data_IF_111082029345
#
_entry.id   IF_111082029345
#
_cell.length_a   1.000
_cell.length_b   1.000
_cell.length_c   1.000
_cell.angle_alpha   90.00
_cell.angle_beta   90.00
_cell.angle_gamma   90.00
#
_symmetry.space_group_name_H-M   'P 1'
#
loop_
_entity.id
_entity.type
_entity.pdbx_description
1 polymer ?
#
# COMPACT_ATOMS: atom_id res chain seq x y z
N UNK A 1 5.29 54.75 -26.85
CA UNK A 1 6.90 53.64 -27.64
C UNK A 1 8.29 54.74 -27.31
N UNK A 2 8.63 54.55 -26.61
CA UNK A 2 10.15 54.88 -26.25
C UNK A 2 11.22 54.48 -26.57
N UNK A 3 11.26 54.56 -28.16
CA UNK A 3 12.88 53.78 -28.94
C UNK A 3 13.88 54.30 -27.81
N UNK A 4 14.69 52.55 -27.57
CA UNK A 4 15.89 52.64 -26.73
C UNK A 4 16.98 52.29 -27.30
N UNK A 5 17.65 53.96 -27.90
CA UNK A 5 18.73 53.94 -28.00
C UNK A 5 19.68 52.75 -27.94
N UNK A 6 20.58 51.46 -28.75
CA UNK A 6 20.93 50.78 -28.85
C UNK A 6 22.53 51.36 -28.60
N UNK A 7 23.53 51.02 -27.23
CA UNK A 7 24.40 52.07 -27.19
C UNK A 7 25.32 51.55 -28.27
N UNK A 8 26.35 52.47 -28.60
CA UNK A 8 26.74 51.55 -29.98
C UNK A 8 28.39 50.78 -29.43
N UNK A 9 28.09 49.78 -29.89
CA UNK A 9 29.04 48.62 -29.80
C UNK A 9 30.41 49.02 -29.82
N UNK A 10 31.16 49.61 -28.67
CA UNK A 10 32.44 50.23 -28.14
C UNK A 10 33.43 49.41 -28.68
N UNK A 11 33.04 48.06 -28.81
CA UNK A 11 34.38 46.89 -29.01
C UNK A 11 34.49 47.04 -29.92
N UNK A 12 33.64 47.33 -31.50
CA UNK A 12 33.66 47.44 -32.65
C UNK A 12 34.02 48.11 -33.27
N UNK A 13 34.14 49.26 -32.74
CA UNK A 13 34.56 50.33 -32.98
C UNK A 13 35.69 50.34 -32.47
N UNK A 14 36.61 50.01 -31.57
CA UNK A 14 37.45 49.54 -31.15
C UNK A 14 38.73 48.95 -32.10
N UNK A 15 37.96 47.90 -32.56
CA UNK A 15 38.49 46.75 -33.54
C UNK A 15 39.03 47.49 -35.29
N UNK A 16 37.56 48.56 -35.58
CA UNK A 16 37.76 49.12 -37.10
C UNK A 16 38.54 50.40 -36.96
N UNK A 17 39.24 50.92 -35.78
CA UNK A 17 40.10 51.90 -35.69
C UNK A 17 41.88 51.57 -35.20
N UNK A 18 41.65 50.16 -35.41
CA UNK A 18 43.07 49.63 -35.07
C UNK A 18 44.04 50.15 -36.31
N UNK A 19 44.91 51.09 -36.44
CA UNK A 19 45.63 51.15 -38.04
C UNK A 19 46.97 49.84 -37.93
N UNK A 20 47.13 49.46 -38.74
CA UNK A 20 47.58 48.23 -39.04
C UNK A 20 49.22 47.94 -38.77
N UNK A 21 49.65 49.28 -38.51
CA UNK A 21 50.94 49.93 -38.82
C UNK A 21 50.84 51.17 -37.29
N UNK A 22 50.90 51.32 -35.98
CA UNK A 22 51.45 52.04 -34.94
C UNK A 22 52.83 52.71 -35.11
N UNK A 23 53.52 53.41 -36.06
CA UNK A 23 54.54 53.70 -35.78
C UNK A 23 55.34 54.12 -34.21
N UNK A 24 55.95 53.20 -33.77
CA UNK A 24 56.80 53.18 -32.41
C UNK A 24 57.58 54.69 -32.52
N UNK A 25 56.84 55.86 -32.99
CA UNK A 25 57.62 56.74 -32.45
C UNK A 25 57.13 57.58 -31.67
N UNK A 26 56.08 57.64 -30.92
CA UNK A 26 55.72 58.04 -29.99
C UNK A 26 56.05 57.84 -28.39
N UNK A 27 57.55 57.29 -28.61
CA UNK A 27 58.15 57.13 -27.15
C UNK A 27 58.37 58.41 -26.97
N UNK A 28 57.91 59.26 -25.59
CA UNK A 28 58.54 60.02 -24.82
C UNK A 28 59.57 61.23 -25.36
N UNK A 29 59.62 61.74 -26.20
CA UNK A 29 60.40 63.02 -26.57
C UNK A 29 60.00 64.04 -24.45
N UNK A 30 61.38 64.04 -24.07
CA UNK A 30 61.44 65.01 -22.58
C UNK A 30 62.44 66.25 -23.11
N UNK A 31 61.80 67.39 -22.32
CA UNK A 31 62.82 68.48 -21.91
C UNK A 31 62.21 69.46 -21.60
N UNK A 32 61.44 68.89 -20.01
CA UNK A 32 61.53 69.75 -18.99
C UNK A 32 61.33 69.09 -17.82
N UNK A 33 62.47 69.10 -16.74
CA UNK A 33 62.85 68.56 -15.62
C UNK A 33 61.82 68.94 -14.31
N UNK A 34 61.44 68.67 -13.42
CA UNK A 34 60.99 69.18 -12.31
C UNK A 34 61.95 69.43 -11.14
N UNK A 35 61.49 69.55 -9.59
CA UNK A 35 62.78 70.18 -8.69
C UNK A 35 62.84 68.92 -8.19
N UNK A 36 62.42 67.63 -8.55
CA UNK A 36 62.82 66.27 -7.60
C UNK A 36 63.68 65.87 -8.46
N UNK A 37 63.39 65.77 -9.70
CA UNK A 37 64.69 64.96 -10.72
C UNK A 37 63.92 63.82 -11.73
N UNK A 38 62.53 64.00 -11.23
CA UNK A 38 61.61 63.25 -12.23
C UNK A 38 60.93 64.20 -13.19
N UNK A 39 60.78 63.68 -14.86
CA UNK A 39 60.16 64.52 -15.49
C UNK A 39 58.62 64.23 -15.63
N UNK A 40 57.73 64.97 -15.00
CA UNK A 40 56.18 64.40 -14.54
C UNK A 40 55.58 66.01 -15.10
N UNK A 41 55.80 65.95 -16.67
CA UNK A 41 54.03 66.61 -16.79
C UNK A 41 52.80 65.59 -17.11
N UNK A 42 52.09 65.57 -15.85
CA UNK A 42 50.67 65.04 -16.24
C UNK A 42 50.25 65.52 -17.35
N UNK A 43 50.29 64.74 -18.22
CA UNK A 43 49.72 65.07 -19.88
C UNK A 43 48.50 64.32 -19.74
N UNK A 44 47.26 65.67 -20.60
CA UNK A 44 46.29 65.71 -20.24
C UNK A 44 45.58 64.48 -20.67
N UNK A 45 44.61 63.97 -19.77
CA UNK A 45 43.91 62.21 -20.18
C UNK A 45 43.38 62.77 -21.11
N UNK A 46 43.57 62.14 -22.51
CA UNK A 46 42.98 62.07 -23.72
C UNK A 46 42.08 60.72 -23.61
N UNK A 47 40.61 61.28 -22.96
CA UNK A 47 39.41 60.01 -23.29
C UNK A 47 39.32 59.76 -24.47
N UNK A 48 40.11 59.62 -25.54
CA UNK A 48 39.61 58.70 -26.73
C UNK A 48 41.19 57.60 -27.45
N UNK A 49 42.05 58.26 -26.34
CA UNK A 49 43.07 57.26 -26.58
C UNK A 49 42.95 55.72 -26.38
N UNK A 50 43.61 54.85 -27.46
CA UNK A 50 43.25 53.43 -27.27
C UNK A 50 43.14 52.68 -25.63
N UNK A 51 43.86 53.12 -24.78
CA UNK A 51 43.87 52.24 -23.44
C UNK A 51 43.02 52.79 -22.37
N UNK A 52 42.47 54.77 -22.69
CA UNK A 52 41.16 55.15 -21.91
C UNK A 52 40.18 54.43 -22.93
N UNK A 53 39.33 53.75 -24.03
CA UNK A 53 38.93 52.90 -24.33
C UNK A 53 38.85 51.57 -23.95
N UNK A 54 39.64 51.27 -23.75
CA UNK A 54 40.21 49.92 -23.01
C UNK A 54 39.19 50.01 -21.48
N UNK A 55 40.02 50.69 -20.85
CA UNK A 55 39.49 50.84 -19.55
C UNK A 55 38.12 50.92 -19.47
N UNK A 56 37.06 51.71 -20.00
CA UNK A 56 36.26 52.33 -20.21
C UNK A 56 35.25 50.77 -20.37
N UNK A 57 35.57 49.91 -21.53
CA UNK A 57 35.16 48.69 -21.96
C UNK A 57 35.17 47.77 -20.60
N UNK A 58 36.71 47.90 -20.42
CA UNK A 58 36.93 46.74 -19.14
C UNK A 58 35.77 47.26 -17.84
N UNK A 59 36.14 48.59 -17.77
CA UNK A 59 34.59 48.55 -16.05
C UNK A 59 33.36 48.54 -16.75
N UNK A 60 32.72 48.28 -18.44
CA UNK A 60 31.92 48.23 -18.57
C UNK A 60 31.25 46.57 -18.40
N UNK A 61 32.08 45.72 -19.13
CA UNK A 61 32.13 44.83 -18.82
C UNK A 61 32.17 43.93 -17.50
N UNK A 62 33.05 44.65 -16.25
CA UNK A 62 32.99 44.48 -15.35
C UNK A 62 31.44 44.41 -14.18
N UNK A 63 30.97 45.35 -14.92
CA UNK A 63 30.21 45.93 -14.41
C UNK A 63 28.53 45.06 -15.09
N UNK A 64 28.16 44.81 -15.79
CA UNK A 64 27.25 43.62 -16.23
C UNK A 64 27.68 42.29 -16.18
N UNK A 65 29.24 42.18 -15.41
CA UNK A 65 29.10 40.58 -15.20
C UNK A 65 28.89 40.89 -13.56
N UNK A 66 29.04 41.84 -12.91
CA UNK A 66 28.63 41.61 -11.67
C UNK A 66 26.92 41.82 -11.56
N UNK A 67 26.07 42.51 -11.88
CA UNK A 67 24.75 42.63 -12.40
C UNK A 67 24.12 41.09 -13.15
N UNK A 68 25.05 40.71 -13.78
CA UNK A 68 24.35 38.86 -14.11
C UNK A 68 24.72 38.52 -12.90
N UNK A 69 25.81 38.23 -12.35
CA UNK A 69 25.84 37.62 -11.02
C UNK A 69 24.66 37.52 -10.05
N UNK A 70 24.74 38.67 -9.64
CA UNK A 70 23.41 39.12 -8.97
C UNK A 70 22.10 38.31 -9.20
N UNK A 71 21.55 38.64 -10.49
CA UNK A 71 20.64 38.51 -11.39
C UNK A 71 20.21 36.59 -11.30
N UNK A 72 21.63 36.07 -11.55
CA UNK A 72 21.61 34.31 -11.50
C UNK A 72 21.58 34.29 -9.73
N UNK A 73 22.00 34.81 -8.78
CA UNK A 73 21.76 34.62 -7.53
C UNK A 73 20.00 34.85 -6.64
N UNK A 74 19.87 35.75 -7.48
CA UNK A 74 18.49 35.81 -7.28
C UNK A 74 17.33 34.89 -7.98
N UNK A 75 17.81 34.67 -8.95
CA UNK A 75 16.87 33.20 -9.70
C UNK A 75 17.05 32.11 -9.11
N UNK A 76 18.54 31.63 -8.33
CA UNK A 76 18.58 30.58 -7.81
C UNK A 76 17.98 30.58 -6.60
N UNK A 77 18.09 31.32 -5.64
CA UNK A 77 17.08 31.99 -4.33
C UNK A 77 15.41 31.60 -4.41
N UNK A 78 15.03 32.23 -5.63
CA UNK A 78 13.74 31.99 -5.90
C UNK A 78 12.75 30.71 -6.50
N UNK A 79 14.10 30.26 -7.47
CA UNK A 79 14.07 28.57 -7.85
C UNK A 79 13.88 27.42 -6.67
N UNK A 80 14.81 27.84 -5.38
CA UNK A 80 15.11 27.34 -3.90
C UNK A 80 13.69 27.53 -2.90
N UNK A 81 13.07 28.85 -3.03
CA UNK A 81 11.97 28.61 -2.69
C UNK A 81 10.76 27.80 -2.99
N UNK A 82 10.33 28.41 -4.45
CA UNK A 82 9.82 27.44 -5.38
C UNK A 82 10.32 25.54 -4.88
N UNK A 83 10.88 25.30 -5.07
CA UNK A 83 11.27 24.03 -4.89
C UNK A 83 11.00 23.14 -3.42
N UNK A 84 11.09 24.40 -2.32
CA UNK A 84 10.62 24.41 -1.35
C UNK A 84 9.35 24.20 -0.77
N UNK A 85 8.78 24.83 -1.65
CA UNK A 85 6.98 25.10 -1.46
C UNK A 85 6.50 23.99 -2.10
N UNK A 86 7.09 23.41 -3.02
CA UNK A 86 6.53 22.16 -4.00
C UNK A 86 6.87 21.31 -2.79
N UNK A 87 7.77 20.83 -2.45
CA UNK A 87 8.44 19.84 -1.15
C UNK A 87 7.30 19.99 0.01
N UNK A 88 6.54 21.29 0.43
CA UNK A 88 5.89 21.67 2.04
C UNK A 88 4.99 20.69 1.37
N UNK A 89 4.02 21.39 0.06
CA UNK A 89 2.88 20.75 -0.54
C UNK A 89 2.71 19.32 -0.67
N UNK A 90 3.83 18.74 -1.23
CA UNK A 90 3.55 17.37 -0.94
C UNK A 90 3.59 16.79 -0.46
N UNK A 91 4.68 17.12 0.93
CA UNK A 91 4.72 16.55 2.24
C UNK A 91 2.88 16.91 2.76
N UNK A 92 2.30 17.91 2.72
CA UNK A 92 0.84 18.13 3.40
C UNK A 92 -0.03 17.23 2.69
N UNK A 93 0.16 17.09 1.08
CA UNK A 93 -0.72 16.22 0.79
C UNK A 93 -0.29 14.57 1.36
N UNK A 94 0.41 14.35 1.30
CA UNK A 94 0.80 12.73 1.66
C UNK A 94 0.13 12.45 3.38
N UNK A 95 0.92 13.45 4.16
CA UNK A 95 -0.03 13.56 5.80
C UNK A 95 -1.21 13.31 5.22
N UNK A 96 -2.26 14.14 4.64
CA UNK A 96 -3.57 13.96 4.71
C UNK A 96 -3.91 13.10 4.23
N UNK A 97 -3.42 12.53 3.12
CA UNK A 97 -3.66 11.38 2.44
C UNK A 97 -3.70 9.63 3.41
N UNK A 98 -2.35 9.78 4.11
CA UNK A 98 -2.04 8.97 5.13
C UNK A 98 -3.06 9.28 6.10
N UNK A 99 -3.73 10.17 6.92
CA UNK A 99 -4.68 10.11 7.60
C UNK A 99 -5.60 9.77 7.64
N UNK A 100 -6.31 9.74 6.41
CA UNK A 100 -7.12 9.74 5.40
C UNK A 100 -7.50 8.08 5.30
N UNK A 101 -6.42 7.90 5.32
CA UNK A 101 -6.32 5.93 4.46
C UNK A 101 -6.29 5.27 6.33
N UNK A 102 -5.34 6.28 7.11
CA UNK A 102 -5.48 5.28 8.73
C UNK A 102 -6.91 5.19 9.19
N UNK A 103 -7.56 6.65 8.64
CA UNK A 103 -8.89 6.60 9.78
C UNK A 103 -10.21 5.66 8.73
N UNK A 104 -9.95 5.58 7.82
CA UNK A 104 -11.28 4.47 7.20
C UNK A 104 -10.81 3.56 7.33
N UNK A 105 -8.84 2.36 7.56
CA UNK A 105 -8.83 1.49 7.55
C UNK A 105 -9.22 1.22 9.12
N UNK A 106 -9.20 1.83 10.18
CA UNK A 106 -9.61 1.51 11.80
C UNK A 106 -10.91 1.62 11.53
N UNK A 107 -11.77 2.85 10.66
CA UNK A 107 -13.28 2.35 10.62
C UNK A 107 -13.88 0.91 10.32
N UNK A 108 -12.99 0.07 9.10
CA UNK A 108 -13.08 -0.97 8.64
C UNK A 108 -13.05 -2.01 9.64
N UNK A 109 -11.47 -1.87 9.86
CA UNK A 109 -11.45 -2.80 10.91
C UNK A 109 -12.74 -2.97 12.30
N UNK A 110 -12.87 -1.77 12.98
CA UNK A 110 -13.78 -1.42 13.64
C UNK A 110 -15.48 -2.31 13.63
N UNK A 111 -15.95 -1.91 11.90
CA UNK A 111 -17.28 -2.26 11.57
C UNK A 111 -16.97 -3.71 11.51
N UNK A 112 -16.03 -4.46 11.10
CA UNK A 112 -15.82 -5.89 10.93
C UNK A 112 -15.62 -6.84 12.03
N UNK A 113 -14.79 -6.02 12.82
CA UNK A 113 -15.10 -6.50 14.52
C UNK A 113 -16.30 -6.47 15.34
N UNK A 114 -17.41 -5.63 14.97
CA UNK A 114 -18.49 -5.65 15.59
C UNK A 114 -19.49 -6.86 14.77
N UNK A 115 -19.87 -6.85 13.55
CA UNK A 115 -20.22 -7.61 12.59
C UNK A 115 -19.57 -9.03 13.26
N UNK A 116 -18.67 -9.33 13.27
CA UNK A 116 -17.59 -10.31 13.70
C UNK A 116 -18.79 -11.00 15.17
N UNK A 117 -18.40 -10.35 16.25
CA UNK A 117 -18.93 -10.14 17.50
C UNK A 117 -20.37 -10.78 17.55
N UNK A 118 -20.84 -9.93 16.62
CA UNK A 118 -22.65 -10.25 16.59
C UNK A 118 -23.00 -11.49 15.98
N UNK A 119 -21.71 -12.02 14.96
CA UNK A 119 -22.00 -13.21 14.70
C UNK A 119 -21.69 -14.40 15.77
N UNK A 120 -20.59 -13.96 16.57
CA UNK A 120 -20.05 -15.02 17.26
C UNK A 120 -21.17 -15.33 18.73
N UNK A 121 -21.90 -14.50 18.85
CA UNK A 121 -23.12 -13.99 20.29
C UNK A 121 -24.08 -14.81 19.23
N UNK A 122 -24.48 -14.88 18.14
CA UNK A 122 -25.50 -15.70 17.53
C UNK A 122 -25.37 -17.20 17.45
N UNK A 123 -23.84 -17.99 17.20
CA UNK A 123 -23.41 -19.09 17.01
C UNK A 123 -23.78 -19.72 18.74
N UNK A 124 -23.04 -18.71 19.79
CA UNK A 124 -23.34 -19.07 21.26
C UNK A 124 -24.59 -19.64 21.83
N UNK A 125 -25.45 -18.00 21.43
CA UNK A 125 -27.05 -18.77 21.39
C UNK A 125 -27.50 -20.13 20.90
N UNK A 126 -27.05 -20.12 19.77
CA UNK A 126 -28.07 -21.09 18.92
C UNK A 126 -27.30 -22.84 19.67
N UNK A 127 -25.68 -22.55 19.72
CA UNK A 127 -25.54 -23.58 20.56
C UNK A 127 -25.40 -23.94 22.05
N UNK A 128 -25.79 -22.89 22.55
CA UNK A 128 -26.52 -23.10 23.73
C UNK A 128 -28.37 -23.73 23.75
N UNK A 129 -28.75 -23.56 22.91
CA UNK A 129 -30.41 -23.70 22.81
C UNK A 129 -30.22 -25.29 22.30
N UNK A 130 -29.03 -25.68 21.35
CA UNK A 130 -29.03 -27.02 21.01
C UNK A 130 -28.46 -27.99 22.48
N UNK A 131 -27.42 -27.66 22.82
CA UNK A 131 -26.87 -27.98 24.34
C UNK A 131 -28.43 -28.06 25.25
N UNK A 132 -29.09 -27.55 25.47
CA UNK A 132 -30.33 -27.44 26.63
C UNK A 132 -31.58 -28.63 25.80
N UNK A 133 -31.70 -28.42 24.74
CA UNK A 133 -32.80 -29.33 23.73
C UNK A 133 -32.18 -30.92 24.03
N UNK A 134 -30.87 -31.17 23.68
CA UNK A 134 -30.16 -32.52 24.09
C UNK A 134 -30.35 -32.82 25.16
N UNK A 135 -29.93 -31.61 26.18
CA UNK A 135 -30.31 -32.29 27.54
C UNK A 135 -31.40 -32.78 28.64
N UNK A 136 -32.34 -31.68 27.54
CA UNK A 136 -33.74 -32.22 27.60
C UNK A 136 -34.59 -33.73 27.16
N UNK A 137 -34.38 -33.80 26.29
CA UNK A 137 -34.32 -34.82 25.30
C UNK A 137 -33.54 -36.53 26.71
N UNK A 138 -32.20 -36.12 26.68
CA UNK A 138 -31.34 -37.29 27.48
C UNK A 138 -32.53 -37.51 28.70
N UNK A 139 -32.84 -36.22 29.53
CA UNK A 139 -33.67 -36.30 30.86
C UNK A 139 -34.78 -36.81 31.19
N UNK A 140 -35.85 -36.55 29.25
CA UNK A 140 -36.87 -37.31 28.83
C UNK A 140 -36.78 -38.86 28.69
N UNK A 141 -35.49 -39.30 27.70
CA UNK A 141 -35.42 -40.76 27.76
C UNK A 141 -35.27 -41.35 29.43
N UNK A 142 -34.06 -41.02 30.25
CA UNK A 142 -33.94 -41.48 31.37
C UNK A 142 -35.29 -41.41 32.32
N UNK A 143 -36.00 -40.73 32.12
CA UNK A 143 -37.17 -40.32 32.54
C UNK A 143 -38.09 -41.79 32.55
N UNK A 144 -38.35 -41.53 31.05
CA UNK A 144 -39.32 -42.91 30.65
C UNK A 144 -38.43 -44.11 30.90
N UNK A 145 -37.29 -44.29 30.86
CA UNK A 145 -36.78 -45.86 31.38
C UNK A 145 -36.82 -46.18 32.86
N UNK A 146 -36.38 -44.65 33.95
CA UNK A 146 -36.82 -45.05 35.18
C UNK A 146 -37.70 -44.53 35.83
N UNK A 147 -39.29 -44.82 35.13
CA UNK A 147 -40.44 -44.13 35.66
C UNK A 147 -41.29 -45.54 35.67
N UNK A 148 -41.96 -46.61 36.85
CA UNK A 148 -42.57 -47.63 36.58
C UNK A 148 -43.72 -47.34 36.11
N UNK A 149 -44.12 -47.47 34.67
CA UNK A 149 -45.14 -46.71 33.79
C UNK A 149 -46.42 -47.53 34.74
N UNK A 150 -47.70 -46.76 34.62
CA UNK A 150 -49.29 -47.28 35.48
C UNK A 150 -49.56 -48.51 35.13
N UNK A 151 -49.10 -49.33 33.82
CA UNK A 151 -49.89 -50.53 33.48
C UNK A 151 -48.40 -51.49 34.03
N UNK A 152 -47.20 -51.09 34.16
CA UNK A 152 -46.26 -52.04 34.49
C UNK A 152 -46.74 -52.08 35.93
N UNK A 153 -47.23 -51.42 36.35
CA UNK A 153 -47.22 -51.63 38.11
C UNK A 153 -48.59 -51.95 38.07
N UNK A 154 -50.02 -52.14 37.75
CA UNK A 154 -50.95 -52.82 36.97
C UNK A 154 -50.86 -54.26 37.04
N UNK A 155 -49.83 -54.49 36.43
CA UNK A 155 -49.31 -56.06 35.52
C UNK A 155 -48.85 -56.13 37.06
N UNK A 156 -47.86 -55.90 37.42
CA UNK A 156 -46.95 -56.54 38.53
C UNK A 156 -47.61 -56.56 39.44
N UNK A 157 -49.34 -55.77 39.79
CA UNK A 157 -49.93 -56.32 40.76
C UNK A 157 -50.64 -57.52 40.18
N UNK A 158 -51.15 -57.63 39.38
CA UNK A 158 -52.09 -58.41 38.78
C UNK A 158 -51.25 -59.84 38.46
N UNK A 159 -50.06 -59.63 37.79
CA UNK A 159 -48.91 -60.89 38.01
C UNK A 159 -48.82 -61.50 39.28
N UNK A 160 -48.89 -60.31 40.18
CA UNK A 160 -48.84 -61.17 41.99
C UNK A 160 -50.27 -61.69 42.41
N UNK A 161 -51.59 -60.96 41.75
CA UNK A 161 -52.75 -62.02 41.97
C UNK A 161 -52.58 -63.27 41.45
N UNK A 162 -52.35 -63.11 40.13
CA UNK A 162 -52.73 -64.05 38.88
C UNK A 162 -51.55 -65.41 39.29
N UNK A 163 -49.72 -65.10 39.80
CA UNK A 163 -49.45 -66.22 40.68
C UNK A 163 -49.78 -66.66 41.59
N UNK A 164 -50.51 -66.12 42.49
CA UNK A 164 -51.51 -66.76 43.64
C UNK A 164 -52.61 -67.82 42.92
N UNK A 165 -53.18 -67.44 41.93
CA UNK A 165 -53.85 -68.50 41.53
C UNK A 165 -53.25 -69.33 40.32
N UNK A 166 -52.05 -69.09 39.71
CA UNK A 166 -51.62 -69.86 38.51
C UNK A 166 -50.35 -71.05 38.74
N UNK A 167 -50.64 -71.55 39.64
CA UNK A 167 -49.88 -72.73 40.60
C UNK A 167 -51.58 -73.91 40.17
N UNK A 168 -52.38 -73.61 39.69
CA UNK A 168 -53.34 -74.65 39.49
C UNK A 168 -53.70 -74.55 37.94
N UNK A 169 -53.28 -73.73 37.01
CA UNK A 169 -53.82 -73.78 35.20
C UNK A 169 -52.66 -73.47 34.44
N UNK A 170 -52.06 -73.92 33.76
CA UNK A 170 -51.00 -73.36 32.86
C UNK A 170 -51.61 -73.95 31.31
N UNK A 171 -52.09 -72.74 30.39
CA UNK A 171 -51.64 -72.50 29.13
C UNK A 171 -52.07 -71.04 28.64
N UNK A 172 -51.00 -70.78 28.08
CA UNK A 172 -51.20 -68.91 27.07
C UNK A 172 -52.33 -68.84 25.88
N UNK A 173 -52.75 -67.93 25.56
CA UNK A 173 -54.04 -67.74 24.70
C UNK A 173 -53.72 -66.84 23.08
N UNK A 174 -53.58 -67.15 21.82
CA UNK A 174 -53.37 -66.32 20.99
C UNK A 174 -53.85 -64.88 20.79
N UNK A 175 -54.82 -64.54 22.30
CA UNK A 175 -55.28 -63.08 22.15
C UNK A 175 -53.96 -62.21 22.37
N UNK A 176 -52.67 -62.79 23.29
CA UNK A 176 -52.04 -62.05 23.69
C UNK A 176 -50.44 -61.95 22.57
N UNK A 177 -50.96 -62.59 21.50
CA UNK A 177 -49.92 -62.56 20.02
C UNK A 177 -49.83 -61.20 19.70
N UNK A 178 -51.03 -60.94 18.88
CA UNK A 178 -51.45 -60.35 17.87
C UNK A 178 -50.97 -58.62 18.29
N UNK A 179 -50.94 -58.39 19.62
CA UNK A 179 -50.32 -56.46 20.20
C UNK A 179 -48.93 -56.52 19.81
N UNK A 180 -48.79 -57.74 20.05
CA UNK A 180 -46.79 -57.93 19.78
C UNK A 180 -46.66 -57.78 18.41
N UNK A 181 -46.98 -58.25 17.32
CA UNK A 181 -47.15 -58.85 16.10
C UNK A 181 -47.37 -57.15 15.30
N UNK A 182 -48.05 -56.34 16.21
CA UNK A 182 -48.78 -54.90 15.93
C UNK A 182 -47.70 -53.75 15.92
N UNK A 183 -47.12 -54.17 17.42
CA UNK A 183 -45.71 -53.40 17.32
C UNK A 183 -44.55 -53.52 17.22
N UNK A 184 -44.60 -54.64 16.75
CA UNK A 184 -43.01 -55.18 15.64
C UNK A 184 -43.24 -55.02 14.20
N UNK A 185 -44.45 -54.90 13.76
CA UNK A 185 -44.53 -54.31 12.23
C UNK A 185 -44.38 -52.72 12.47
N UNK A 186 -44.95 -51.83 13.75
CA UNK A 186 -44.78 -50.64 13.89
C UNK A 186 -43.42 -49.90 13.86
N UNK A 187 -42.77 -50.97 14.72
CA UNK A 187 -41.43 -50.50 15.04
C UNK A 187 -40.00 -50.98 13.59
N UNK A 188 -40.56 -52.00 13.07
CA UNK A 188 -40.08 -52.30 11.49
C UNK A 188 -40.29 -51.47 10.54
N UNK A 189 -41.21 -50.55 10.37
CA UNK A 189 -41.55 -49.37 9.67
C UNK A 189 -41.19 -47.65 9.87
N UNK A 190 -40.78 -47.58 11.69
CA UNK A 190 -39.80 -46.47 11.99
C UNK A 190 -38.53 -46.90 11.65
N UNK A 191 -37.84 -48.33 11.84
CA UNK A 191 -36.35 -48.36 11.69
C UNK A 191 -36.19 -47.96 10.00
N UNK A 192 -37.54 -48.18 8.76
CA UNK A 192 -36.86 -48.24 7.55
C UNK A 192 -37.13 -46.69 7.35
N UNK A 193 -37.85 -45.86 8.30
CA UNK A 193 -37.92 -44.50 7.86
C UNK A 193 -36.34 -44.13 8.47
N UNK A 194 -36.00 -44.19 9.74
CA UNK A 194 -34.60 -43.97 10.35
C UNK A 194 -33.65 -44.45 9.25
N UNK A 195 -33.50 -45.49 8.39
CA UNK A 195 -32.36 -46.13 7.65
C UNK A 195 -32.57 -45.02 6.39
N UNK A 196 -33.69 -44.91 5.54
CA UNK A 196 -33.90 -44.07 4.78
C UNK A 196 -33.35 -42.38 4.98
N UNK A 197 -33.63 -41.66 6.52
CA UNK A 197 -32.82 -40.78 6.76
C UNK A 197 -31.56 -40.53 6.80
N UNK A 198 -31.16 -42.14 7.36
CA UNK A 198 -29.25 -42.33 7.39
C UNK A 198 -28.85 -41.93 5.78
N UNK A 199 -29.26 -42.57 5.36
CA UNK A 199 -28.85 -42.61 3.74
C UNK A 199 -29.07 -41.20 3.06
N UNK A 200 -30.19 -40.39 2.92
CA UNK A 200 -29.91 -39.17 3.05
C UNK A 200 -29.20 -38.20 3.44
N UNK A 201 -28.96 -38.22 4.84
CA UNK A 201 -27.57 -37.89 5.24
C UNK A 201 -26.49 -37.82 4.77
N UNK A 202 -25.89 -39.55 4.56
CA UNK A 202 -24.67 -40.23 3.83
C UNK A 202 -24.44 -39.40 2.51
N UNK A 203 -25.68 -39.05 1.97
CA UNK A 203 -25.25 -38.50 0.12
C UNK A 203 -25.07 -36.94 0.62
N UNK A 204 -25.75 -36.22 1.52
CA UNK A 204 -25.18 -34.90 2.06
C UNK A 204 -23.89 -34.63 2.09
N UNK A 205 -23.36 -35.72 3.27
CA UNK A 205 -22.39 -35.50 3.67
C UNK A 205 -21.28 -36.06 2.42
N UNK A 206 -21.66 -36.76 1.56
CA UNK A 206 -20.59 -37.08 0.53
C UNK A 206 -20.60 -35.69 -0.55
N UNK A 207 -21.84 -34.89 -0.76
CA UNK A 207 -21.90 -33.81 -1.79
C UNK A 207 -20.43 -32.68 -1.02
N UNK A 208 -21.12 -32.95 0.65
CA UNK A 208 -20.05 -31.64 1.61
C UNK A 208 -18.55 -31.99 1.49
N UNK A 209 -18.52 -33.08 1.68
CA UNK A 209 -16.36 -34.09 1.17
C UNK A 209 -16.48 -33.49 -0.10
N UNK A 210 -17.11 -33.76 -1.47
CA UNK A 210 -16.59 -33.81 -2.68
C UNK A 210 -16.09 -31.51 -2.87
N UNK A 211 -17.15 -30.85 -2.08
CA UNK A 211 -17.08 -29.58 -2.40
C UNK A 211 -15.94 -28.91 -1.56
N UNK A 212 -15.42 -29.93 -0.68
CA UNK A 212 -14.58 -29.68 0.32
C UNK A 212 -12.82 -29.35 -0.73
N UNK A 213 -13.21 -30.95 -1.15
CA UNK A 213 -11.95 -31.40 -1.96
C UNK A 213 -11.33 -30.23 -3.15
N UNK A 214 -12.97 -30.00 -3.73
CA UNK A 214 -12.88 -28.89 -4.72
C UNK A 214 -12.03 -27.43 -4.12
N UNK A 215 -12.72 -27.05 -3.14
CA UNK A 215 -12.33 -25.60 -2.69
C UNK A 215 -10.65 -25.90 -2.13
N UNK A 216 -10.20 -26.79 -1.74
CA UNK A 216 -9.26 -27.34 -1.52
C UNK A 216 -7.67 -27.14 -2.91
N UNK A 217 -8.33 -27.73 -3.71
CA UNK A 217 -7.65 -27.39 -4.83
C UNK A 217 -7.60 -26.34 -5.22
N UNK A 218 -8.86 -25.91 -5.21
CA UNK A 218 -9.16 -23.99 -6.02
C UNK A 218 -8.09 -23.50 -4.54
N UNK A 219 -7.79 -22.97 -3.69
CA UNK A 219 -6.95 -22.64 -2.34
C UNK A 219 -5.42 -22.75 -3.13
N UNK A 220 -5.18 -24.22 -3.19
CA UNK A 220 -3.75 -24.15 -4.35
C UNK A 220 -3.70 -23.54 -4.88
N UNK A 221 -4.24 -23.31 -6.69
CA UNK A 221 -4.31 -22.74 -7.39
C UNK A 221 -3.97 -21.56 -7.12
N UNK A 222 -5.11 -21.13 -6.64
CA UNK A 222 -4.78 -19.70 -6.10
C UNK A 222 -2.92 -18.95 -5.60
N UNK A 223 -2.98 -19.72 -4.89
CA UNK A 223 -1.84 -19.46 -3.87
C UNK A 223 -0.86 -19.62 -4.60
N UNK A 224 -0.76 -20.59 -5.55
CA UNK A 224 0.55 -20.91 -6.95
C UNK A 224 0.34 -19.73 -7.85
N UNK A 225 -0.94 -19.46 -8.33
CA UNK A 225 -1.06 -17.72 -8.91
C UNK A 225 -0.65 -16.63 -8.34
N UNK A 226 -0.65 -16.60 -7.23
CA UNK A 226 -0.55 -15.43 -6.27
C UNK A 226 1.27 -15.41 -5.80
N UNK A 227 1.59 -16.36 -5.98
CA UNK A 227 3.08 -16.80 -5.91
C UNK A 227 3.54 -16.02 -7.25
N UNK A 228 3.41 -16.73 -8.34
CA UNK A 228 3.69 -16.29 -9.43
C UNK A 228 3.97 -14.82 -9.46
N UNK A 229 2.13 -14.09 -9.85
CA UNK A 229 2.00 -12.90 -9.97
C UNK A 229 3.41 -11.94 -9.07
N UNK A 230 3.78 -12.56 -7.40
CA UNK A 230 4.28 -11.99 -7.05
C UNK A 230 5.64 -11.99 -6.94
N UNK A 231 6.35 -12.81 -8.18
CA UNK A 231 7.71 -13.01 -8.97
C UNK A 231 7.88 -11.82 -9.45
N UNK A 232 6.22 -11.77 -10.60
CA UNK A 232 7.01 -11.76 -12.08
C UNK A 232 7.13 -9.99 -11.28
N UNK A 233 6.41 -9.27 -9.90
CA UNK A 233 6.44 -7.98 -10.04
C UNK A 233 7.81 -7.84 -8.92
N UNK A 234 8.09 -8.62 -8.74
CA UNK A 234 9.44 -8.20 -7.93
C UNK A 234 10.74 -8.54 -9.00
N UNK A 235 10.43 -9.17 -10.02
CA UNK A 235 11.60 -9.29 -10.97
C UNK A 235 11.32 -7.58 -11.67
N UNK A 236 10.12 -7.07 -12.34
CA UNK A 236 9.92 -5.73 -12.73
C UNK A 236 10.49 -4.89 -12.50
N UNK A 237 10.33 -5.14 -10.94
CA UNK A 237 10.97 -4.00 -9.97
C UNK A 237 12.43 -4.17 -9.57
N UNK A 238 13.07 -5.01 -9.94
CA UNK A 238 14.42 -5.03 -9.85
C UNK A 238 14.97 -4.54 -11.64
N UNK A 239 14.16 -4.89 -12.18
CA UNK A 239 14.76 -4.49 -13.44
C UNK A 239 14.40 -2.65 -13.77
N UNK A 240 13.64 -2.13 -13.19
CA UNK A 240 13.10 -0.79 -13.59
C UNK A 240 14.30 -0.22 -12.34
N UNK A 241 14.56 -0.52 -11.07
CA UNK A 241 15.54 0.20 -10.34
C UNK A 241 16.95 -0.48 -10.93
N UNK A 242 16.96 -1.74 -11.57
CA UNK A 242 18.62 -1.34 -12.05
C UNK A 242 19.02 -0.60 -13.45
N UNK A 243 17.94 -0.25 -14.23
CA UNK A 243 17.67 0.65 -15.21
C UNK A 243 17.93 1.59 -14.23
N UNK A 244 17.35 2.26 -13.53
CA UNK A 244 17.60 4.17 -13.05
C UNK A 244 18.55 4.08 -12.42
N UNK A 245 19.13 2.98 -11.90
CA UNK A 245 20.65 3.13 -11.38
C UNK A 245 21.51 3.49 -12.23
N UNK A 246 21.72 2.60 -13.72
CA UNK A 246 22.75 2.57 -14.98
C UNK A 246 22.41 4.10 -15.49
N UNK A 247 21.14 4.94 -15.57
CA UNK A 247 20.97 5.76 -15.97
C UNK A 247 21.30 7.16 -15.19
N UNK A 248 21.37 6.95 -13.54
CA UNK A 248 21.81 7.88 -12.97
C UNK A 248 23.07 7.91 -12.11
N UNK A 249 23.93 6.96 -12.64
CA UNK A 249 25.80 6.81 -12.69
C UNK A 249 25.97 7.01 -13.67
N UNK A 250 25.30 7.44 -15.01
CA UNK A 250 25.58 8.01 -16.53
C UNK A 250 24.93 9.23 -15.95
N UNK A 251 23.89 9.68 -15.89
CA UNK A 251 23.80 11.12 -15.66
C UNK A 251 25.45 11.99 -14.48
N UNK A 252 25.08 11.07 -13.61
CA UNK A 252 26.83 11.76 -12.50
C UNK A 252 27.88 11.46 -13.23
N UNK A 253 28.19 10.53 -13.84
CA UNK A 253 29.80 10.72 -14.87
C UNK A 253 29.48 11.39 -15.87
N UNK A 254 28.52 12.37 -16.44
CA UNK A 254 28.65 12.94 -17.81
C UNK A 254 28.91 14.48 -16.54
N UNK A 255 28.03 14.80 -15.67
CA UNK A 255 28.40 15.57 -14.60
C UNK A 255 29.90 16.11 -13.97
N UNK A 256 30.07 15.07 -13.94
CA UNK A 256 31.27 15.09 -13.38
C UNK A 256 32.14 15.42 -14.60
N UNK A 257 32.09 14.75 -15.62
CA UNK A 257 32.89 15.10 -16.42
C UNK A 257 32.99 17.12 -17.16
N UNK A 258 31.84 17.52 -17.18
CA UNK A 258 31.67 19.16 -17.68
C UNK A 258 32.17 19.59 -16.15
N UNK A 259 32.36 19.08 -15.11
CA UNK A 259 32.91 19.90 -13.99
C UNK A 259 34.33 20.03 -14.06
N UNK A 260 34.95 19.07 -14.56
CA UNK A 260 36.22 19.02 -14.71
C UNK A 260 36.55 19.74 -16.04
N UNK A 261 35.69 20.09 -17.20
CA UNK A 261 36.55 20.73 -18.46
C UNK A 261 35.90 21.80 -18.24
N UNK A 262 35.36 22.68 -16.88
CA UNK A 262 34.95 24.31 -16.63
C UNK A 262 36.30 24.48 -15.40
N UNK A 263 36.83 23.33 -14.85
CA UNK A 263 37.94 24.00 -14.48
C UNK A 263 39.59 23.93 -15.09
N UNK A 264 39.35 23.40 -16.37
CA UNK A 264 41.02 23.84 -17.16
C UNK A 264 41.01 24.86 -18.13
#
# INVERSE_FOLDING_TARGET
>A
MIEEEVPPDLTKEYFDNMEENIPDNQTITTDNKNAYGGNSTIYNYNKRNPGATMLKSSDKAYKELKEETQNIRKENEDFRKELQNMLNSFSEQITTQMNLLTTTLSNVIHENKVDSDNKFKKIQFELANKAENVAFQDLANHINENTVKPNQLIETFDNLNINMALIQHNTVRNEDILPLEAAATSNNEAIIQSNQEIKNLTDQINIITNKLEQLNSDIINNNTYTTNITKEIVNEMNEKLSSIRNDVKINLSNLDSKLNQYNQ
#
